data_IF_965544623694
#
_entry.id   IF_965544623694
#
_cell.length_a   1.000
_cell.length_b   1.000
_cell.length_c   1.000
_cell.angle_alpha   90.00
_cell.angle_beta   90.00
_cell.angle_gamma   90.00
#
_symmetry.space_group_name_H-M   'P 1'
#
loop_
_entity.id
_entity.type
_entity.pdbx_description
1 polymer ?
#
# COMPACT_ATOMS: atom_id res chain seq x y z
N UNK A 1 37.05 26.28 48.10
CA UNK A 1 35.52 26.53 48.14
C UNK A 1 35.32 26.70 46.82
N UNK A 2 34.74 25.96 45.71
CA UNK A 2 34.44 26.01 44.59
C UNK A 2 32.97 26.53 44.10
N UNK A 3 33.08 27.72 43.85
CA UNK A 3 31.28 28.08 43.43
C UNK A 3 30.70 27.48 42.90
N UNK A 4 29.15 26.87 42.86
CA UNK A 4 28.71 26.21 41.89
C UNK A 4 28.02 27.32 41.09
N UNK A 5 28.46 27.40 39.51
CA UNK A 5 27.79 27.89 38.66
C UNK A 5 26.44 28.10 38.22
N UNK A 6 25.40 28.82 37.59
CA UNK A 6 24.37 28.08 37.84
C UNK A 6 23.45 27.16 36.73
N UNK A 7 23.11 26.37 37.18
CA UNK A 7 21.64 25.34 36.47
C UNK A 7 21.56 25.89 35.08
N UNK A 8 21.38 25.57 33.54
CA UNK A 8 21.00 25.82 32.72
C UNK A 8 19.21 26.22 33.20
N UNK A 9 18.56 26.99 33.34
CA UNK A 9 17.18 26.71 33.23
C UNK A 9 16.21 26.69 32.02
N UNK A 10 15.57 25.39 32.47
CA UNK A 10 14.33 25.54 31.58
C UNK A 10 14.10 26.38 30.47
N UNK A 11 14.65 26.11 29.19
CA UNK A 11 14.39 26.59 27.78
C UNK A 11 13.01 25.53 27.45
N UNK A 12 11.98 26.53 27.07
CA UNK A 12 10.95 26.02 26.89
C UNK A 12 10.65 24.77 26.49
N UNK A 13 10.18 23.86 26.37
CA UNK A 13 9.34 23.25 25.87
C UNK A 13 8.24 23.37 25.24
N UNK A 14 9.04 23.86 23.76
CA UNK A 14 7.69 23.82 22.85
C UNK A 14 7.09 22.38 23.00
N UNK A 15 5.94 22.47 22.69
CA UNK A 15 5.24 21.11 22.68
C UNK A 15 5.38 20.62 21.43
N UNK A 16 6.26 19.51 21.00
CA UNK A 16 6.41 18.61 19.78
C UNK A 16 4.92 18.02 20.01
N UNK A 17 4.50 19.00 19.01
CA UNK A 17 2.90 18.50 18.01
C UNK A 17 3.66 17.37 17.70
N UNK A 18 2.58 16.06 18.15
CA UNK A 18 3.09 14.81 17.73
C UNK A 18 3.31 15.17 15.98
N UNK A 19 3.99 14.38 15.63
CA UNK A 19 3.97 14.10 13.92
C UNK A 19 2.57 13.65 13.67
N UNK A 20 2.03 13.83 13.35
CA UNK A 20 0.87 12.86 12.78
C UNK A 20 1.58 11.86 11.81
N UNK A 21 1.41 10.42 12.67
CA UNK A 21 2.14 9.21 11.48
C UNK A 21 2.06 9.70 9.54
N UNK A 22 2.51 10.43 9.19
CA UNK A 22 3.18 10.61 7.68
C UNK A 22 3.82 9.03 7.17
N UNK A 23 3.17 8.15 7.78
CA UNK A 23 3.08 7.16 7.00
C UNK A 23 3.54 7.19 5.73
N UNK A 24 4.94 7.14 5.41
CA UNK A 24 4.53 6.89 3.69
C UNK A 24 4.22 5.80 3.22
N UNK A 25 3.35 6.09 2.66
CA UNK A 25 1.87 5.29 2.12
C UNK A 25 2.05 4.05 1.35
N UNK A 26 3.26 4.08 0.69
CA UNK A 26 3.54 3.38 -0.55
C UNK A 26 4.95 2.99 -0.31
N UNK A 27 5.59 2.40 0.34
CA UNK A 27 7.11 1.55 -0.10
C UNK A 27 6.69 -0.01 -1.00
N UNK A 28 7.01 0.43 -2.26
CA UNK A 28 7.17 -0.39 -3.14
C UNK A 28 8.35 -0.95 -2.69
N UNK A 29 8.17 -2.43 -2.76
CA UNK A 29 9.04 -3.24 -2.79
C UNK A 29 8.97 -4.35 -3.92
N UNK A 30 10.64 -4.49 -4.50
CA UNK A 30 10.35 -4.91 -5.75
C UNK A 30 11.21 -6.23 -4.94
N UNK A 31 11.55 -7.61 -5.41
CA UNK A 31 12.08 -8.55 -4.84
C UNK A 31 12.88 -8.80 -6.29
N UNK A 32 14.57 -8.99 -6.18
CA UNK A 32 15.67 -8.74 -7.32
C UNK A 32 15.96 -9.83 -6.80
N UNK A 33 16.00 -11.51 -7.49
CA UNK A 33 16.07 -12.91 -7.04
C UNK A 33 15.40 -13.13 -6.36
N UNK A 34 15.65 -14.51 -5.31
CA UNK A 34 14.78 -15.64 -4.51
C UNK A 34 15.02 -15.06 -3.19
N UNK A 35 15.78 -14.03 -3.06
CA UNK A 35 16.21 -13.57 -1.83
C UNK A 35 15.93 -11.97 -1.10
N UNK A 36 16.02 -10.90 -2.07
CA UNK A 36 16.73 -9.62 -2.03
C UNK A 36 15.19 -8.97 -2.32
N UNK A 37 15.15 -8.02 -1.35
CA UNK A 37 13.79 -7.10 -1.23
C UNK A 37 14.06 -5.84 -1.30
N UNK A 38 13.84 -5.13 -2.20
CA UNK A 38 14.71 -3.37 -2.77
C UNK A 38 13.31 -2.48 -2.43
N UNK A 39 13.71 -1.81 -2.15
CA UNK A 39 12.21 -0.14 -1.61
C UNK A 39 12.44 0.43 -2.98
N UNK A 40 11.65 0.00 -4.29
CA UNK A 40 11.72 0.82 -5.38
C UNK A 40 10.91 2.18 -5.45
N UNK A 41 10.73 2.87 -4.73
CA UNK A 41 9.78 3.71 -4.79
C UNK A 41 9.10 4.18 -3.17
N UNK A 42 8.79 5.55 -2.99
CA UNK A 42 7.72 5.92 -1.99
C UNK A 42 7.27 7.28 -2.24
N UNK A 43 6.54 7.36 -1.88
CA UNK A 43 5.17 8.75 -1.64
C UNK A 43 4.78 9.23 -0.61
N UNK A 44 4.64 10.07 -0.24
CA UNK A 44 3.99 10.74 0.71
C UNK A 44 2.21 10.89 0.78
N UNK A 45 1.92 10.13 1.59
CA UNK A 45 0.10 10.37 1.05
C UNK A 45 -0.24 11.64 2.52
N UNK A 46 -0.94 12.23 2.24
CA UNK A 46 -1.69 13.43 2.81
C UNK A 46 -2.92 13.15 2.41
N UNK A 47 -3.64 12.90 3.64
CA UNK A 47 -4.79 13.13 3.74
C UNK A 47 -5.89 14.57 2.93
N UNK A 48 -6.79 14.28 2.31
CA UNK A 48 -7.51 15.55 1.67
C UNK A 48 -7.58 16.38 2.69
N UNK A 49 -7.88 16.52 4.21
CA UNK A 49 -7.74 17.02 5.27
C UNK A 49 -6.76 17.98 5.35
N UNK A 50 -5.52 17.42 4.79
CA UNK A 50 -3.93 18.17 5.12
C UNK A 50 -3.88 18.56 3.85
N UNK A 51 -4.29 18.26 2.86
CA UNK A 51 -4.19 19.24 1.41
C UNK A 51 -4.72 20.52 1.10
N UNK A 52 -6.02 20.81 2.35
CA UNK A 52 -7.34 21.15 1.89
C UNK A 52 -6.72 22.41 2.74
N UNK A 53 -5.45 22.17 3.76
CA UNK A 53 -5.22 23.22 4.42
C UNK A 53 -3.64 23.34 4.72
N UNK A 54 -3.68 24.61 3.41
CA UNK A 54 -2.18 24.89 2.96
C UNK A 54 -1.15 25.71 4.19
N UNK A 55 -1.91 26.34 4.97
CA UNK A 55 -1.21 26.93 6.20
C UNK A 55 -0.80 26.32 6.76
N UNK A 56 -1.08 25.01 7.47
CA UNK A 56 -0.69 23.88 8.22
C UNK A 56 0.27 22.98 6.95
N UNK A 57 0.02 22.66 5.99
CA UNK A 57 1.06 22.36 5.48
C UNK A 57 2.18 22.93 5.07
N UNK A 58 2.13 24.12 5.11
CA UNK A 58 3.44 25.38 4.71
C UNK A 58 4.19 24.93 6.15
N UNK A 59 3.37 25.11 7.31
CA UNK A 59 4.38 25.00 8.54
C UNK A 59 5.09 23.45 9.04
N UNK A 60 4.55 22.71 8.07
CA UNK A 60 5.12 21.04 8.28
C UNK A 60 5.90 21.16 7.14
N UNK A 61 6.28 22.11 6.52
CA UNK A 61 7.34 22.12 5.32
C UNK A 61 7.10 21.09 3.92
N UNK A 62 5.83 20.99 3.88
CA UNK A 62 5.46 20.22 2.57
C UNK A 62 4.89 21.69 1.85
N UNK A 63 5.56 21.56 0.13
CA UNK A 63 5.36 21.78 -1.08
C UNK A 63 4.12 22.44 -0.93
N UNK A 64 3.82 23.23 -1.77
CA UNK A 64 2.08 23.83 -1.96
C UNK A 64 2.02 23.13 -3.57
N UNK A 65 2.97 22.59 -4.06
CA UNK A 65 2.48 21.95 -5.27
C UNK A 65 1.95 20.60 -4.91
N UNK A 66 2.17 20.20 -3.83
CA UNK A 66 1.59 18.86 -3.34
C UNK A 66 0.20 18.43 -3.26
N UNK A 67 -0.47 18.04 -3.84
CA UNK A 67 -1.90 18.07 -4.24
C UNK A 67 -2.32 16.51 -3.95
N UNK A 68 -3.61 16.49 -3.33
CA UNK A 68 -3.97 15.31 -3.37
C UNK A 68 -3.96 14.48 -3.96
N UNK A 69 -3.65 12.68 -3.52
CA UNK A 69 -3.57 11.65 -4.26
C UNK A 69 -4.03 10.81 -3.22
N UNK A 70 -4.81 10.03 -4.34
CA UNK A 70 -5.73 8.06 -3.33
C UNK A 70 -4.20 7.23 -3.42
N UNK A 71 -3.85 6.40 -2.25
CA UNK A 71 -2.88 5.75 -2.13
C UNK A 71 -3.18 4.74 -3.68
N UNK A 72 -4.07 4.71 -4.34
CA UNK A 72 -4.12 3.94 -5.67
C UNK A 72 -3.18 4.40 -6.66
N UNK A 73 -3.24 5.68 -6.66
CA UNK A 73 -2.56 6.66 -7.63
C UNK A 73 -0.94 6.93 -6.97
N UNK A 74 -0.90 6.96 -6.00
CA UNK A 74 0.24 7.51 -6.02
C UNK A 74 1.49 6.20 -5.66
N UNK A 75 0.44 4.40 -5.81
CA UNK A 75 0.92 3.74 -6.37
C UNK A 75 1.61 3.52 -7.79
N UNK A 76 0.42 4.31 -8.42
CA UNK A 76 0.78 4.05 -10.13
C UNK A 76 1.67 5.43 -10.15
N UNK A 77 1.61 6.30 -9.81
CA UNK A 77 2.98 6.99 -10.21
C UNK A 77 4.57 6.28 -9.63
N UNK A 78 4.50 5.50 -8.29
CA UNK A 78 5.40 5.14 -8.66
C UNK A 78 6.07 3.89 -9.10
N UNK A 79 4.58 3.34 -10.14
CA UNK A 79 5.18 1.98 -10.71
C UNK A 79 5.03 2.22 -12.02
N UNK A 80 5.04 3.79 -12.15
CA UNK A 80 5.10 4.38 -13.68
C UNK A 80 6.77 4.67 -13.97
N UNK A 81 7.56 5.43 -12.46
CA UNK A 81 8.50 5.61 -12.60
C UNK A 81 9.50 4.50 -12.52
N UNK A 82 9.19 3.47 -12.34
CA UNK A 82 9.72 1.96 -11.89
C UNK A 82 10.06 1.51 -13.20
N UNK A 83 8.98 1.46 -13.84
CA UNK A 83 8.94 0.93 -15.49
C UNK A 83 9.91 1.99 -16.26
N UNK A 84 9.41 3.21 -15.84
CA UNK A 84 10.22 4.26 -16.82
C UNK A 84 11.91 3.87 -16.39
N UNK A 85 12.38 3.65 -15.34
CA UNK A 85 13.74 3.12 -14.68
C UNK A 85 14.25 1.82 -15.80
N UNK A 86 13.34 0.87 -16.10
CA UNK A 86 13.51 -0.03 -16.70
C UNK A 86 13.47 -1.53 -15.41
N UNK A 87 12.73 -0.95 -14.46
CA UNK A 87 12.27 -1.93 -13.29
C UNK A 87 11.25 -2.93 -13.83
N UNK A 88 10.97 -3.59 -14.12
CA UNK A 88 10.35 -4.81 -14.36
C UNK A 88 9.83 -6.00 -13.62
N UNK A 89 8.97 -5.64 -12.25
CA UNK A 89 8.57 -6.72 -11.22
C UNK A 89 8.15 -7.86 -12.14
N UNK A 90 8.27 -9.25 -11.66
CA UNK A 90 7.43 -10.21 -12.26
C UNK A 90 5.92 -10.46 -11.67
N UNK A 91 5.88 -9.68 -10.64
CA UNK A 91 4.46 -9.34 -9.77
C UNK A 91 4.27 -8.18 -9.29
N UNK A 92 2.93 -7.79 -9.30
CA UNK A 92 2.60 -6.70 -8.28
C UNK A 92 1.76 -7.06 -7.48
N UNK A 93 2.03 -6.99 -6.57
CA UNK A 93 0.88 -7.41 -5.22
C UNK A 93 0.38 -6.28 -4.28
N UNK A 94 -0.84 -6.34 -4.05
CA UNK A 94 -1.36 -5.16 -3.23
C UNK A 94 -2.30 -5.84 -2.23
N UNK A 95 -2.66 -4.83 -1.52
CA UNK A 95 -4.18 -5.24 -0.17
C UNK A 95 -5.06 -4.26 -1.27
N UNK A 96 -6.37 -4.66 -0.40
CA UNK A 96 -8.03 -4.40 -1.12
C UNK A 96 -7.74 -3.02 -0.83
N UNK A 97 -7.25 -2.25 -0.60
CA UNK A 97 -7.26 -0.81 -1.29
C UNK A 97 -6.87 -0.56 -2.47
N UNK A 98 -5.37 -0.97 -3.13
CA UNK A 98 -5.47 -1.44 -4.09
C UNK A 98 -5.97 -1.96 -5.57
N UNK A 99 -6.56 -3.18 -4.74
CA UNK A 99 -7.37 -3.69 -5.89
C UNK A 99 -8.73 -3.68 -5.69
N UNK A 100 -9.48 -2.59 -5.17
CA UNK A 100 -10.68 -2.13 -5.19
C UNK A 100 -10.48 -1.12 -6.61
N UNK A 101 -9.68 -0.13 -6.74
CA UNK A 101 -9.23 0.39 -8.12
C UNK A 101 -8.74 0.06 -9.42
N UNK A 102 -10.19 0.40 -10.26
CA UNK A 102 -10.35 -0.35 -11.15
C UNK A 102 -9.48 0.31 -12.52
N UNK A 103 -8.53 2.06 -12.11
CA UNK A 103 -7.69 2.34 -12.31
C UNK A 103 -6.53 1.86 -12.69
N UNK A 104 -5.99 1.15 -11.49
CA UNK A 104 -4.70 1.04 -11.54
C UNK A 104 -4.70 -0.60 -11.76
N UNK A 105 -5.90 -1.19 -11.86
CA UNK A 105 -6.24 -2.75 -12.64
C UNK A 105 -5.70 -2.12 -14.43
N UNK A 106 -6.31 -1.59 -14.53
CA UNK A 106 -6.30 -1.17 -16.21
C UNK A 106 -5.12 -0.82 -16.48
N UNK A 107 -3.93 0.36 -15.93
CA UNK A 107 -2.92 0.26 -15.74
C UNK A 107 -2.06 -1.00 -16.30
N UNK A 108 -2.14 -1.56 -15.53
CA UNK A 108 -1.59 -3.17 -15.10
C UNK A 108 -1.88 -3.76 -16.25
N UNK A 109 -2.65 -3.70 -16.43
CA UNK A 109 -3.33 -4.37 -17.74
C UNK A 109 -2.90 -4.49 -18.83
N UNK A 110 -2.99 -3.12 -19.36
CA UNK A 110 -2.34 -2.02 -20.60
C UNK A 110 -0.88 -2.79 -20.97
N UNK A 111 0.12 -2.82 -19.72
CA UNK A 111 1.19 -3.17 -19.78
C UNK A 111 1.94 -4.54 -19.77
N UNK A 112 0.74 -5.38 -19.73
CA UNK A 112 0.77 -6.63 -19.43
C UNK A 112 1.57 -7.17 -18.41
N UNK A 113 1.66 -6.16 -17.31
CA UNK A 113 1.90 -6.73 -15.89
C UNK A 113 1.16 -7.46 -15.04
N UNK A 114 1.91 -8.51 -14.68
CA UNK A 114 1.35 -9.46 -14.20
C UNK A 114 0.89 -8.79 -12.56
N UNK A 115 0.05 -9.53 -11.67
CA UNK A 115 -0.23 -8.63 -10.45
C UNK A 115 -1.15 -9.78 -9.66
N UNK A 116 -1.13 -9.32 -8.59
CA UNK A 116 -2.36 -10.52 -7.46
C UNK A 116 -2.85 -9.18 -6.45
N UNK A 117 -3.45 -8.61 -6.63
CA UNK A 117 -4.62 -7.63 -5.78
C UNK A 117 -5.60 -8.35 -5.00
N UNK A 118 -5.42 -8.18 -3.89
CA UNK A 118 -6.73 -8.47 -2.94
C UNK A 118 -8.02 -7.95 -2.81
N UNK A 119 -8.98 -8.02 -2.71
CA UNK A 119 -10.30 -7.25 -3.09
C UNK A 119 -11.28 -7.56 -1.99
N UNK A 120 -12.48 -6.84 -1.55
CA UNK A 120 -12.88 -6.97 -0.35
C UNK A 120 -14.39 -7.87 -1.37
N UNK A 121 -14.70 -8.60 0.27
CA UNK A 121 -15.47 -10.26 -0.54
C UNK A 121 -16.81 -9.82 -1.42
N UNK A 122 -17.23 -8.23 -0.99
CA UNK A 122 -17.92 -8.04 -1.72
C UNK A 122 -17.94 -7.12 -3.14
N UNK A 123 -16.81 -7.22 -3.62
CA UNK A 123 -16.38 -6.67 -5.01
C UNK A 123 -17.01 -7.49 -6.15
N UNK A 124 -18.00 -6.91 -7.19
CA UNK A 124 -18.43 -7.62 -7.83
C UNK A 124 -17.58 -8.20 -9.10
N UNK A 125 -17.81 -9.29 -9.24
CA UNK A 125 -17.18 -10.29 -9.86
C UNK A 125 -17.92 -10.13 -11.26
N UNK A 126 -17.25 -10.37 -12.56
CA UNK A 126 -17.88 -10.69 -13.87
C UNK A 126 -17.77 -12.22 -14.17
N UNK A 127 -18.36 -12.85 -14.39
CA UNK A 127 -17.96 -14.05 -14.88
C UNK A 127 -18.97 -14.73 -16.17
N UNK A 128 -18.21 -14.79 -16.89
CA UNK A 128 -18.93 -15.90 -18.31
C UNK A 128 -19.86 -14.70 -19.12
N UNK A 129 -20.90 -14.43 -19.86
CA UNK A 129 -22.27 -13.45 -20.35
C UNK A 129 -22.60 -12.49 -19.38
N UNK A 130 -21.50 -11.68 -18.59
CA UNK A 130 -21.63 -10.63 -17.91
C UNK A 130 -22.61 -11.13 -16.90
N UNK A 131 -22.24 -11.63 -15.96
CA UNK A 131 -23.28 -12.28 -15.02
C UNK A 131 -22.15 -11.66 -13.86
N UNK A 132 -22.71 -10.76 -12.86
CA UNK A 132 -21.97 -10.10 -12.19
C UNK A 132 -22.53 -10.54 -11.10
N UNK A 133 -21.22 -10.74 -9.50
CA UNK A 133 -21.67 -11.80 -8.61
C UNK A 133 -20.54 -10.99 -7.77
N UNK A 134 -20.84 -10.77 -6.71
CA UNK A 134 -19.87 -10.73 -5.11
C UNK A 134 -19.22 -11.89 -5.25
N UNK A 135 -17.94 -11.35 -4.80
CA UNK A 135 -16.53 -12.30 -4.85
C UNK A 135 -16.75 -13.33 -3.96
N UNK A 136 -17.15 -13.04 -2.28
CA UNK A 136 -17.83 -14.27 -1.92
C UNK A 136 -18.59 -15.16 -2.24
N UNK A 137 -19.62 -15.01 -3.09
CA UNK A 137 -20.42 -16.03 -3.50
C UNK A 137 -19.57 -17.11 -4.14
N UNK A 138 -18.40 -17.09 -5.06
CA UNK A 138 -17.47 -17.34 -5.61
C UNK A 138 -16.77 -18.25 -4.82
N UNK A 139 -16.93 -18.33 -3.24
CA UNK A 139 -16.34 -19.02 -2.33
C UNK A 139 -17.73 -20.42 -1.67
N UNK A 140 -18.66 -20.35 -2.10
CA UNK A 140 -19.73 -21.18 -2.00
C UNK A 140 -20.28 -21.75 -2.96
N UNK A 141 -19.33 -21.70 -4.33
CA UNK A 141 -18.92 -22.48 -5.54
C UNK A 141 -17.51 -23.37 -5.13
N UNK A 142 -17.16 -23.34 -4.13
CA UNK A 142 -15.94 -24.26 -4.18
C UNK A 142 -15.75 -25.54 -3.35
N UNK A 143 -15.59 -26.70 -3.94
CA UNK A 143 -15.78 -27.67 -2.82
C UNK A 143 -14.41 -27.72 -1.51
N UNK A 144 -14.74 -27.93 -0.71
CA UNK A 144 -13.89 -28.61 0.31
C UNK A 144 -12.37 -29.09 -0.02
N UNK A 145 -12.32 -30.15 -0.71
CA UNK A 145 -11.50 -30.63 -1.42
C UNK A 145 -10.44 -30.17 -2.35
N UNK A 146 -10.99 -28.97 -3.07
CA UNK A 146 -10.50 -27.91 -3.66
C UNK A 146 -9.49 -26.53 -2.88
N UNK A 147 -9.58 -26.89 -1.24
CA UNK A 147 -9.01 -26.10 -0.39
C UNK A 147 -7.61 -26.70 -0.54
N UNK A 148 -6.39 -25.98 -0.64
CA UNK A 148 -5.03 -26.04 -0.32
C UNK A 148 -4.58 -25.52 1.21
N UNK A 149 -3.58 -25.98 2.29
CA UNK A 149 -3.15 -25.28 2.99
C UNK A 149 -1.74 -25.08 2.46
N UNK A 150 -1.55 -23.32 2.30
CA UNK A 150 -0.25 -23.02 2.10
C UNK A 150 0.16 -22.30 3.00
N UNK A 151 1.21 -22.25 3.25
CA UNK A 151 1.76 -21.31 3.88
C UNK A 151 2.68 -19.98 3.51
N UNK A 152 2.43 -18.84 4.26
CA UNK A 152 2.90 -17.61 3.32
C UNK A 152 4.48 -17.60 4.09
N UNK A 153 5.23 -18.05 5.21
CA UNK A 153 6.14 -18.29 5.55
C UNK A 153 5.76 -17.45 7.30
N UNK A 154 7.44 -17.45 7.99
CA UNK A 154 6.78 -16.53 9.46
C UNK A 154 6.46 -15.53 9.62
N UNK A 155 5.38 -15.21 10.03
CA UNK A 155 5.32 -13.83 10.49
C UNK A 155 5.68 -13.66 12.13
N UNK A 156 5.93 -12.10 12.41
CA UNK A 156 6.09 -11.53 13.82
C UNK A 156 5.19 -12.48 14.90
N UNK A 157 4.18 -12.93 14.75
CA UNK A 157 3.24 -13.77 15.26
C UNK A 157 3.23 -15.30 15.01
N UNK A 158 4.33 -15.58 14.62
CA UNK A 158 3.90 -17.09 14.06
C UNK A 158 3.95 -18.02 12.43
N UNK A 159 3.94 -18.81 12.42
CA UNK A 159 3.10 -18.91 10.82
C UNK A 159 1.91 -19.13 10.47
N UNK A 160 2.55 -18.14 9.24
CA UNK A 160 1.11 -17.75 8.28
C UNK A 160 0.47 -18.90 7.49
N UNK A 161 -0.32 -19.54 7.77
CA UNK A 161 -1.42 -20.68 7.10
C UNK A 161 -2.58 -19.84 7.06
N UNK A 162 -3.00 -20.51 5.54
CA UNK A 162 -4.10 -20.00 5.35
C UNK A 162 -5.26 -21.32 3.88
N UNK A 163 -6.35 -21.69 3.97
CA UNK A 163 -6.68 -22.67 3.26
C UNK A 163 -7.29 -21.33 1.56
N UNK A 164 -6.84 -21.71 0.50
CA UNK A 164 -6.36 -21.32 -0.51
C UNK A 164 -6.77 -22.52 -1.61
N UNK A 165 -8.16 -21.71 -2.02
CA UNK A 165 -8.38 -22.37 -3.72
C UNK A 165 -8.50 -21.31 -4.82
N UNK A 166 -8.42 -21.89 -5.43
CA UNK A 166 -8.61 -20.95 -7.30
C UNK A 166 -9.64 -21.50 -8.02
N UNK A 167 -10.45 -19.90 -8.44
CA UNK A 167 -11.71 -19.89 -9.10
C UNK A 167 -11.60 -19.50 -10.21
N UNK A 168 -11.61 -19.41 -11.74
CA UNK A 168 -11.52 -19.06 -12.93
C UNK A 168 -12.79 -18.23 -12.64
N UNK A 169 -12.34 -17.39 -13.38
CA UNK A 169 -13.58 -16.39 -14.37
C UNK A 169 -13.46 -16.33 -15.58
#
# INVERSE_FOLDING_TARGET
PCEAGPSPEESGAEARTPWPLLMPCCAMYATVGVRVTVTAGRELYLPEEWTSDRERCRRAGIADEVEFATKPQLAQRMLQRAFEAGYMPRWVLGDEVYGRDGKLRAFLEQRHQRYVLAVASNTPVERGLRKTTPAQILLEEVYPEDFQRLSAGDGAKGPRESDWARVRL
#
